data_IF_119873305799
#
_entry.id   IF_119873305799
#
_cell.length_a   1.000
_cell.length_b   1.000
_cell.length_c   1.000
_cell.angle_alpha   90.00
_cell.angle_beta   90.00
_cell.angle_gamma   90.00
#
_symmetry.space_group_name_H-M   'P 1'
#
loop_
_entity.id
_entity.type
_entity.pdbx_description
1 polymer ?
#
# COMPACT_ATOMS: atom_id res chain seq x y z
N UNK A 1 36.25 -36.80 19.23
CA UNK A 1 34.85 -36.73 20.18
C UNK A 1 35.08 -34.88 20.45
N UNK A 2 34.79 -33.81 19.74
CA UNK A 2 34.11 -32.41 19.36
C UNK A 2 33.50 -32.07 17.97
N UNK A 3 31.97 -32.06 18.47
CA UNK A 3 31.05 -31.85 17.18
C UNK A 3 29.78 -32.10 18.00
N UNK A 4 29.61 -31.04 19.50
CA UNK A 4 28.13 -30.98 19.40
C UNK A 4 28.06 -29.36 19.62
N UNK A 5 29.04 -28.29 19.91
CA UNK A 5 29.08 -26.86 20.13
C UNK A 5 28.20 -25.98 19.03
N UNK A 6 28.38 -26.08 17.94
CA UNK A 6 28.41 -25.35 16.85
C UNK A 6 26.45 -25.72 16.29
N UNK A 7 25.74 -26.59 16.99
CA UNK A 7 24.28 -26.77 16.70
C UNK A 7 23.41 -25.08 17.40
N UNK A 8 24.10 -25.38 18.33
CA UNK A 8 23.09 -24.12 19.54
C UNK A 8 23.29 -22.99 19.53
N UNK A 9 24.29 -22.34 18.03
CA UNK A 9 24.04 -21.10 18.01
C UNK A 9 22.96 -19.98 16.82
N UNK A 10 21.81 -21.05 16.40
CA UNK A 10 21.14 -20.88 15.13
C UNK A 10 20.04 -20.85 15.38
N UNK A 11 19.76 -20.85 17.15
CA UNK A 11 18.31 -20.55 17.71
C UNK A 11 18.31 -19.67 18.71
N UNK A 12 18.92 -18.53 18.54
CA UNK A 12 17.50 -17.14 19.05
C UNK A 12 16.20 -17.16 19.01
N UNK A 13 15.85 -17.37 20.03
CA UNK A 13 14.83 -16.87 20.09
C UNK A 13 14.57 -15.38 19.79
N UNK A 14 13.56 -15.93 18.74
CA UNK A 14 12.89 -14.27 18.21
C UNK A 14 11.92 -13.73 19.04
N UNK A 15 12.91 -12.58 19.38
CA UNK A 15 11.60 -11.42 20.04
C UNK A 15 10.53 -11.35 19.81
N UNK A 16 9.54 -11.73 20.78
CA UNK A 16 8.03 -11.52 20.91
C UNK A 16 7.56 -9.75 20.53
N UNK A 17 6.73 -9.70 19.46
CA UNK A 17 6.31 -8.34 19.18
C UNK A 17 5.14 -8.01 20.27
N UNK A 18 5.24 -7.14 20.88
CA UNK A 18 4.82 -5.99 21.93
C UNK A 18 3.65 -5.25 22.07
N UNK A 19 2.50 -5.89 21.69
CA UNK A 19 1.36 -4.68 21.73
C UNK A 19 1.06 -3.32 22.79
N UNK A 20 1.85 -2.55 22.30
CA UNK A 20 2.30 -1.26 23.81
C UNK A 20 1.23 -0.14 23.13
N UNK A 21 1.02 0.27 21.66
CA UNK A 21 0.75 1.44 21.22
C UNK A 21 -0.36 1.13 20.31
N UNK A 22 -1.55 2.24 19.37
CA UNK A 22 -1.80 1.85 18.69
C UNK A 22 -1.61 1.36 17.36
N UNK A 23 -1.67 0.48 16.51
CA UNK A 23 -0.65 0.14 15.28
C UNK A 23 -1.48 0.52 13.58
N UNK A 24 -0.73 1.70 13.06
CA UNK A 24 -0.94 2.18 11.96
C UNK A 24 -0.40 2.48 11.07
N UNK A 25 -0.44 2.07 9.72
CA UNK A 25 -0.09 2.10 8.63
C UNK A 25 -0.29 3.52 7.96
N UNK A 26 0.59 3.52 7.72
CA UNK A 26 0.82 4.97 6.90
C UNK A 26 1.86 4.76 5.34
N UNK A 27 2.06 5.40 4.51
CA UNK A 27 3.29 4.84 3.68
C UNK A 27 3.26 6.94 2.60
N UNK A 28 4.40 6.57 2.18
CA UNK A 28 4.88 8.11 1.05
C UNK A 28 3.76 7.72 0.02
N UNK A 29 3.40 8.57 -0.96
CA UNK A 29 2.91 8.13 -2.38
C UNK A 29 3.28 9.69 -2.84
N UNK A 30 3.36 9.95 -4.37
CA UNK A 30 3.84 10.51 -4.93
C UNK A 30 4.44 10.47 -6.14
N UNK A 31 5.04 11.76 -6.99
CA UNK A 31 5.53 11.51 -8.35
C UNK A 31 7.09 11.41 -8.05
N UNK A 32 8.15 10.50 -8.93
CA UNK A 32 8.92 9.87 -9.25
C UNK A 32 10.36 11.56 -8.83
N UNK A 33 11.24 11.16 -7.99
CA UNK A 33 11.89 11.72 -7.93
C UNK A 33 12.09 13.39 -6.66
N UNK A 34 10.71 13.17 -6.18
CA UNK A 34 9.91 14.01 -5.17
C UNK A 34 10.60 13.64 -3.73
N UNK A 35 11.40 13.23 -3.55
CA UNK A 35 11.75 12.70 -2.42
C UNK A 35 10.92 11.55 -1.73
N UNK A 36 10.37 10.70 -1.76
CA UNK A 36 9.66 9.79 -1.05
C UNK A 36 10.35 8.99 -0.01
N UNK A 37 11.15 8.31 -0.32
CA UNK A 37 12.08 7.01 -0.38
C UNK A 37 13.54 8.55 0.95
N UNK A 38 14.03 9.34 0.68
CA UNK A 38 14.60 10.22 1.26
C UNK A 38 13.29 10.61 2.75
N UNK A 39 12.55 11.03 2.51
CA UNK A 39 11.42 11.38 3.59
C UNK A 39 11.41 10.21 4.81
N UNK A 40 10.90 8.85 4.01
CA UNK A 40 11.67 7.69 4.95
C UNK A 40 12.17 7.55 5.31
N UNK A 41 13.53 7.95 4.84
CA UNK A 41 14.93 7.66 5.58
C UNK A 41 14.80 8.77 6.53
N UNK A 42 14.79 10.08 6.24
CA UNK A 42 14.54 11.30 7.20
C UNK A 42 14.00 10.86 8.54
N UNK A 43 12.39 10.64 8.59
CA UNK A 43 11.69 10.42 9.62
C UNK A 43 12.30 9.41 10.22
N UNK A 44 13.13 7.87 10.18
CA UNK A 44 13.45 6.85 10.56
C UNK A 44 14.92 7.45 11.70
N UNK A 45 15.37 8.38 10.79
CA UNK A 45 16.64 9.15 11.38
C UNK A 45 16.40 10.15 12.59
N UNK A 46 15.64 10.77 12.16
CA UNK A 46 14.88 12.02 12.89
C UNK A 46 14.63 11.10 14.46
N UNK A 47 13.66 9.75 14.67
CA UNK A 47 12.93 9.59 15.52
C UNK A 47 14.13 8.48 15.82
N UNK A 48 15.15 8.02 15.54
CA UNK A 48 16.26 7.48 15.99
C UNK A 48 17.07 8.22 16.78
N UNK A 49 16.96 9.64 16.66
CA UNK A 49 17.67 10.85 17.62
C UNK A 49 17.04 10.90 18.60
N UNK A 50 15.44 10.91 18.51
CA UNK A 50 14.57 10.89 19.47
C UNK A 50 13.82 9.45 20.43
N UNK A 51 15.21 8.64 19.86
CA UNK A 51 14.86 7.04 20.32
C UNK A 51 13.63 6.42 20.64
N UNK A 52 12.70 6.84 19.63
CA UNK A 52 11.64 6.17 19.36
C UNK A 52 11.67 5.42 18.04
N UNK A 53 12.75 5.11 16.85
CA UNK A 53 12.99 4.02 16.48
C UNK A 53 13.48 3.11 16.76
N UNK A 54 13.64 2.04 16.35
CA UNK A 54 14.28 0.87 16.51
C UNK A 54 15.64 0.98 15.88
N UNK A 55 15.60 1.32 14.24
CA UNK A 55 16.68 1.66 13.28
C UNK A 55 16.85 2.38 12.96
N UNK A 56 17.25 2.85 12.30
CA UNK A 56 17.66 4.17 11.30
C UNK A 56 18.13 3.33 9.80
N UNK A 57 17.20 4.00 9.04
CA UNK A 57 17.15 3.49 7.58
C UNK A 57 17.74 4.35 6.22
N UNK A 58 18.70 3.90 5.97
CA UNK A 58 19.52 4.63 4.81
C UNK A 58 18.32 4.05 3.69
N UNK A 59 18.76 5.61 2.60
CA UNK A 59 17.91 5.48 1.66
C UNK A 59 18.38 3.94 0.27
N UNK A 60 19.78 3.86 0.55
CA UNK A 60 20.28 2.72 0.09
C UNK A 60 19.81 1.28 0.34
N UNK A 61 19.27 1.04 1.95
CA UNK A 61 18.41 0.06 2.55
C UNK A 61 17.01 -0.66 2.30
N UNK A 62 16.55 1.08 1.99
CA UNK A 62 14.79 0.89 1.43
C UNK A 62 15.27 0.57 -0.06
N UNK A 63 16.07 1.03 -0.84
CA UNK A 63 15.69 0.98 -2.43
C UNK A 63 17.05 -0.77 -2.23
N UNK A 64 16.78 -1.67 -1.80
CA UNK A 64 17.79 -2.76 -1.20
C UNK A 64 17.95 -3.87 -2.60
N UNK A 65 16.96 -3.57 -3.45
CA UNK A 65 17.17 -4.79 -5.13
C UNK A 65 18.28 -3.81 -6.02
N UNK A 66 18.88 -4.59 -6.37
CA UNK A 66 20.28 -4.95 -7.43
C UNK A 66 19.69 -3.35 -9.03
N UNK A 67 18.04 -3.49 -8.95
CA UNK A 67 17.43 -2.94 -9.97
C UNK A 67 17.47 -1.17 -9.58
N UNK A 68 16.82 -1.33 -8.25
CA UNK A 68 16.33 0.24 -7.45
C UNK A 68 17.72 0.40 -7.53
N UNK A 69 18.85 0.09 -7.29
CA UNK A 69 19.81 0.85 -7.30
C UNK A 69 20.60 1.22 -8.11
N UNK A 70 20.72 0.13 -9.11
CA UNK A 70 21.13 0.80 -11.20
C UNK A 70 20.02 1.68 -11.44
N UNK A 71 18.93 1.78 -11.69
CA UNK A 71 17.87 2.88 -11.86
C UNK A 71 18.08 3.97 -10.84
N UNK A 72 17.95 3.99 -9.36
CA UNK A 72 17.97 5.00 -8.47
C UNK A 72 16.80 5.33 -8.30
N UNK A 73 15.79 4.06 -8.59
CA UNK A 73 14.22 4.36 -8.46
C UNK A 73 13.38 3.58 -7.21
N UNK A 74 12.53 4.07 -6.32
CA UNK A 74 12.50 2.55 -5.81
C UNK A 74 11.38 1.48 -6.95
N UNK A 75 10.81 0.75 -7.02
CA UNK A 75 10.05 -0.41 -7.58
C UNK A 75 9.44 -1.46 -6.82
N UNK A 76 10.02 -1.73 -5.56
CA UNK A 76 9.22 -2.94 -4.50
C UNK A 76 8.95 -1.96 -3.33
N UNK A 77 7.80 -2.02 -2.85
CA UNK A 77 6.91 -1.78 -1.80
C UNK A 77 7.79 -1.95 -0.51
N UNK A 78 8.79 -1.33 0.14
CA UNK A 78 9.30 -1.32 1.71
C UNK A 78 8.27 -1.12 2.87
N UNK A 79 8.74 -1.71 3.77
CA UNK A 79 8.29 -1.41 5.27
C UNK A 79 9.14 -1.01 6.09
N UNK A 80 8.87 -0.03 6.58
CA UNK A 80 10.34 0.45 7.92
C UNK A 80 8.80 0.46 9.39
N UNK A 81 9.71 0.60 10.39
CA UNK A 81 9.11 0.21 11.78
C UNK A 81 9.59 1.71 12.35
N UNK A 82 8.48 2.21 12.86
CA UNK A 82 8.89 3.53 13.92
C UNK A 82 7.99 3.55 14.87
N UNK A 83 8.00 4.47 16.03
CA UNK A 83 6.81 4.62 16.90
C UNK A 83 7.08 6.29 17.27
N UNK A 84 5.72 6.71 17.80
CA UNK A 84 5.76 8.18 18.13
C UNK A 84 5.41 8.22 19.61
N UNK A 85 4.95 8.63 20.75
CA UNK A 85 4.41 8.59 21.68
C UNK A 85 3.02 8.14 21.63
N UNK A 86 2.49 8.50 20.66
CA UNK A 86 1.11 8.33 20.82
C UNK A 86 0.80 6.49 19.97
N UNK A 87 1.36 6.51 18.90
CA UNK A 87 1.08 5.37 17.98
C UNK A 87 2.40 4.30 18.00
N UNK A 88 2.23 3.49 17.04
CA UNK A 88 3.27 2.39 16.44
C UNK A 88 2.58 2.71 14.93
N UNK A 89 4.05 2.62 14.17
CA UNK A 89 3.37 3.22 12.81
C UNK A 89 4.70 2.12 11.87
N UNK A 90 3.51 0.89 11.11
CA UNK A 90 4.29 0.63 9.83
C UNK A 90 4.27 1.66 8.24
N UNK A 91 5.59 2.08 8.42
CA UNK A 91 5.72 2.71 7.05
C UNK A 91 5.94 2.01 5.78
N UNK A 92 4.93 2.37 4.71
CA UNK A 92 5.07 1.59 3.81
C UNK A 92 5.90 2.73 2.67
N UNK A 93 7.26 2.55 2.45
CA UNK A 93 7.21 3.08 1.00
C UNK A 93 7.28 2.59 -0.36
N UNK A 94 6.61 3.89 -1.28
CA UNK A 94 5.83 3.48 -2.78
C UNK A 94 7.02 3.78 -3.62
N UNK A 95 6.91 2.88 -4.87
CA UNK A 95 7.35 3.24 -5.91
C UNK A 95 6.68 4.47 -6.30
N UNK A 96 7.02 5.80 -7.31
CA UNK A 96 6.50 6.94 -7.72
C UNK A 96 6.36 7.00 -9.51
N UNK A 97 7.58 5.73 -10.06
CA UNK A 97 7.25 5.95 -11.56
C UNK A 97 6.21 5.11 -12.01
N UNK A 98 5.66 5.73 -13.27
CA UNK A 98 4.25 4.60 -13.78
C UNK A 98 4.38 3.67 -14.01
N UNK A 99 5.43 2.99 -14.28
CA UNK A 99 5.32 1.78 -14.75
C UNK A 99 5.29 0.40 -13.31
N UNK A 100 5.24 0.94 -12.21
CA UNK A 100 5.55 0.44 -10.85
C UNK A 100 3.94 0.79 -9.82
N UNK A 101 3.22 1.11 -11.17
CA UNK A 101 1.62 1.41 -10.27
C UNK A 101 1.33 0.61 -9.86
N UNK A 102 1.29 -0.29 -10.58
CA UNK A 102 0.58 -1.80 -9.43
C UNK A 102 1.41 -1.93 -8.23
N UNK A 103 2.62 -1.88 -8.10
CA UNK A 103 3.08 -1.96 -6.67
C UNK A 103 2.89 -0.73 -5.80
N UNK A 104 2.41 0.51 -6.78
CA UNK A 104 1.73 1.39 -5.83
C UNK A 104 0.35 1.56 -5.38
N UNK A 105 -0.15 0.67 -6.29
CA UNK A 105 -2.22 0.18 -5.66
C UNK A 105 -1.85 -0.82 -4.41
N UNK A 106 -1.14 -1.25 -4.35
CA UNK A 106 -0.80 -2.49 -3.42
C UNK A 106 -0.38 -2.01 -2.51
N UNK A 107 0.57 -1.00 -2.33
CA UNK A 107 1.24 -0.33 -1.40
C UNK A 107 -0.50 0.49 -0.15
N UNK A 108 -0.85 1.56 -1.57
CA UNK A 108 -1.76 1.77 -0.79
C UNK A 108 -3.28 1.52 -0.05
N UNK A 109 -3.09 0.34 -0.76
CA UNK A 109 -4.17 -0.46 0.02
C UNK A 109 -4.46 -0.57 0.99
N UNK A 110 -2.60 -1.38 1.69
CA UNK A 110 -2.59 -1.37 3.11
C UNK A 110 -2.70 0.13 4.30
N UNK A 111 -2.52 1.34 3.52
CA UNK A 111 -2.54 2.41 4.25
C UNK A 111 -3.73 2.63 4.97
N UNK A 112 -3.49 3.10 6.41
CA UNK A 112 -4.29 3.94 7.20
C UNK A 112 -4.81 5.27 6.82
N UNK A 113 -3.93 5.82 6.22
CA UNK A 113 -3.42 7.29 5.79
C UNK A 113 -2.15 7.38 5.18
N UNK A 114 -1.88 8.60 4.25
CA UNK A 114 -0.97 8.51 3.29
C UNK A 114 -0.22 9.98 3.98
N UNK A 115 1.06 9.72 3.00
CA UNK A 115 1.89 11.44 3.08
C UNK A 115 1.93 11.41 1.83
N UNK A 116 1.66 12.36 1.41
CA UNK A 116 1.70 12.91 -0.03
C UNK A 116 2.94 13.71 -0.33
N UNK A 117 3.77 13.79 -1.24
CA UNK A 117 5.47 14.08 -1.19
C UNK A 117 5.47 15.03 -2.55
N UNK A 118 5.79 15.80 -2.57
CA UNK A 118 5.43 16.94 -3.64
C UNK A 118 6.78 17.97 -3.20
N UNK A 119 7.46 18.06 -4.65
CA UNK A 119 8.73 18.97 -4.81
C UNK A 119 8.26 20.56 -4.74
N UNK A 120 8.89 20.83 -3.87
CA UNK A 120 7.94 22.54 -3.93
C UNK A 120 8.57 23.55 -5.35
N UNK A 121 10.00 22.54 -6.24
CA UNK A 121 10.55 23.32 -7.21
C UNK A 121 9.70 23.06 -8.13
N UNK A 122 8.82 21.72 -8.28
CA UNK A 122 8.60 21.06 -9.31
C UNK A 122 7.29 20.95 -9.33
N UNK A 123 6.03 20.94 -8.51
CA UNK A 123 5.29 21.22 -7.79
C UNK A 123 4.35 20.14 -8.17
N UNK A 124 2.82 20.15 -8.39
CA UNK A 124 2.39 18.45 -9.18
C UNK A 124 2.50 18.03 -10.05
N UNK A 125 2.94 16.59 -10.06
CA UNK A 125 3.75 16.00 -11.48
C UNK A 125 2.75 15.47 -12.17
N UNK A 126 2.50 14.48 -13.37
CA UNK A 126 1.34 13.40 -13.48
C UNK A 126 1.39 12.57 -12.70
N UNK A 127 2.05 11.72 -12.34
CA UNK A 127 1.77 10.97 -11.48
C UNK A 127 1.45 11.29 -9.81
N UNK A 128 1.73 12.83 -9.54
CA UNK A 128 1.26 13.32 -8.39
C UNK A 128 -0.83 13.25 -8.26
N UNK A 129 -0.47 13.91 -9.46
CA UNK A 129 -2.42 13.70 -9.59
C UNK A 129 -3.18 12.18 -9.86
N UNK A 130 -2.19 10.82 -10.52
CA UNK A 130 -2.48 9.46 -10.62
C UNK A 130 -2.80 8.72 -9.14
N UNK A 131 -1.49 9.38 -8.37
CA UNK A 131 -1.72 8.91 -6.77
C UNK A 131 -2.48 9.08 -6.13
N UNK A 132 -2.75 10.72 -5.87
CA UNK A 132 -4.34 11.22 -5.63
C UNK A 132 -5.25 10.07 -5.67
N UNK A 133 -5.68 10.49 -7.02
CA UNK A 133 -6.48 9.42 -7.87
C UNK A 133 -6.88 8.12 -7.26
N UNK A 134 -5.94 7.35 -7.17
CA UNK A 134 -6.12 6.10 -6.97
C UNK A 134 -5.87 5.92 -5.07
N UNK A 135 -5.55 6.58 -4.57
CA UNK A 135 -5.85 6.65 -3.06
C UNK A 135 -7.08 6.82 -3.22
N UNK A 136 -7.40 7.71 -3.46
CA UNK A 136 -9.25 8.08 -3.22
C UNK A 136 -10.06 6.65 -4.02
N UNK A 137 -9.88 6.01 -4.78
CA UNK A 137 -10.16 4.84 -5.37
C UNK A 137 -10.08 3.59 -4.16
N UNK A 138 -8.76 3.14 -3.93
CA UNK A 138 -8.47 2.46 -2.80
C UNK A 138 -8.77 2.48 -1.29
N UNK A 139 -9.65 4.11 -1.13
CA UNK A 139 -10.21 4.20 -0.15
C UNK A 139 -9.35 4.85 0.97
N UNK A 140 -8.36 5.05 0.81
CA UNK A 140 -7.52 6.07 2.12
C UNK A 140 -8.30 6.83 2.74
N UNK A 141 -8.65 6.65 4.02
CA UNK A 141 -8.95 7.66 4.52
C UNK A 141 -8.62 9.17 4.84
N UNK A 142 -7.20 9.46 4.64
CA UNK A 142 -6.51 10.67 5.13
C UNK A 142 -5.68 10.71 4.55
N UNK A 143 -5.15 12.11 4.14
CA UNK A 143 -4.09 12.20 3.52
C UNK A 143 -2.97 13.52 4.02
N UNK A 144 -1.63 13.53 4.45
CA UNK A 144 -1.03 15.13 5.52
C UNK A 144 -0.13 14.92 3.69
N UNK A 145 0.53 16.23 3.14
CA UNK A 145 1.00 16.19 2.90
C UNK A 145 2.65 17.09 3.29
N UNK A 146 3.73 16.51 2.78
CA UNK A 146 4.73 16.74 2.36
C UNK A 146 5.81 17.69 1.63
N UNK A 147 5.81 18.91 1.66
CA UNK A 147 6.15 19.88 0.49
C UNK A 147 7.65 19.77 0.74
N UNK A 148 8.35 18.82 -0.42
CA UNK A 148 9.60 18.62 0.25
C UNK A 148 10.92 19.68 -0.69
N UNK A 149 11.63 19.80 -0.99
CA UNK A 149 12.89 20.44 -0.98
C UNK A 149 12.42 21.77 -1.31
N UNK A 150 12.03 22.33 -0.06
CA UNK A 150 11.98 23.86 -0.22
C UNK A 150 13.37 24.48 0.06
N UNK A 151 14.47 23.78 0.40
CA UNK A 151 15.51 24.60 0.19
C UNK A 151 16.39 24.57 -0.96
N UNK A 152 15.30 24.41 -1.72
CA UNK A 152 15.91 24.31 -3.38
C UNK A 152 15.08 25.54 -4.18
N UNK A 153 14.60 25.99 -3.29
CA UNK A 153 13.36 27.43 -3.68
C UNK A 153 13.64 28.91 -3.34
N UNK A 154 14.19 29.78 -3.92
CA UNK A 154 14.84 31.01 -3.08
C UNK A 154 13.36 32.06 -2.84
N UNK A 155 12.28 31.87 -3.83
CA UNK A 155 11.31 32.97 -3.56
C UNK A 155 9.84 32.12 -3.19
N UNK A 156 9.96 32.35 -1.60
CA UNK A 156 8.55 31.97 -0.91
C UNK A 156 6.99 32.18 -1.58
N UNK A 157 7.10 32.66 -2.58
CA UNK A 157 5.62 32.94 -3.15
C UNK A 157 5.34 31.60 -4.25
N UNK A 158 6.66 31.59 -4.63
CA UNK A 158 6.62 30.33 -5.69
C UNK A 158 5.83 28.73 -4.44
N UNK A 159 6.04 29.02 -3.53
CA UNK A 159 6.52 27.65 -2.32
C UNK A 159 4.46 27.86 -2.06
N UNK A 160 4.42 29.27 -2.24
CA UNK A 160 2.29 29.73 -1.57
C UNK A 160 1.63 29.54 -3.09
N UNK A 161 1.89 29.35 -4.14
CA UNK A 161 1.31 28.70 -5.57
C UNK A 161 1.14 27.32 -5.41
N UNK A 162 2.86 26.75 -5.01
CA UNK A 162 2.27 25.28 -5.31
C UNK A 162 1.58 24.89 -4.14
N UNK A 163 1.59 25.54 -3.07
CA UNK A 163 0.62 24.71 -1.97
C UNK A 163 -0.99 25.45 -2.46
N UNK A 164 -1.14 26.03 -3.19
CA UNK A 164 -2.45 26.88 -3.38
C UNK A 164 -2.94 25.89 -4.62
N UNK A 165 -2.02 25.65 -5.47
CA UNK A 165 -2.41 24.33 -6.44
C UNK A 165 -2.78 22.61 -6.25
N UNK A 166 -1.86 22.27 -5.09
CA UNK A 166 -2.14 21.30 -4.32
C UNK A 166 -3.56 21.50 -3.98
N UNK A 167 -3.93 22.23 -2.99
CA UNK A 167 -5.31 22.53 -2.71
C UNK A 167 -6.48 21.94 -3.46
N UNK A 168 -6.41 22.99 -4.48
CA UNK A 168 -7.44 22.96 -5.18
C UNK A 168 -7.19 21.25 -6.31
N UNK A 169 -6.01 20.96 -6.25
CA UNK A 169 -6.28 19.37 -6.72
C UNK A 169 -6.65 18.53 -6.19
N UNK A 170 -6.62 18.50 -4.62
CA UNK A 170 -7.24 17.23 -3.78
C UNK A 170 -8.40 18.05 -3.23
N UNK A 171 -9.20 18.93 -3.53
CA UNK A 171 -10.32 19.25 -3.71
C UNK A 171 -11.29 18.54 -5.19
N UNK A 172 -10.51 19.08 -5.91
CA UNK A 172 -11.16 18.14 -7.67
C UNK A 172 -11.38 16.42 -7.37
N UNK A 173 -10.27 16.08 -6.35
CA UNK A 173 -10.35 14.45 -6.39
C UNK A 173 -11.21 14.20 -4.88
N UNK A 174 -12.12 14.92 -3.79
CA UNK A 174 -12.84 14.27 -3.26
C UNK A 174 -12.09 14.56 -1.55
N UNK A 175 -10.94 15.06 -1.95
CA UNK A 175 -10.09 15.48 -0.37
C UNK A 175 -10.74 16.69 0.07
N UNK A 176 -10.81 17.06 1.28
CA UNK A 176 -10.76 18.45 2.15
C UNK A 176 -9.26 19.05 2.43
N UNK A 177 -9.48 19.76 0.47
CA UNK A 177 -8.03 20.37 0.34
C UNK A 177 -7.65 21.50 1.20
N UNK A 178 -8.17 22.34 1.86
CA UNK A 178 -8.56 23.33 2.86
C UNK A 178 -8.06 23.15 4.13
N UNK A 179 -8.45 21.82 4.71
CA UNK A 179 -7.88 21.41 5.62
C UNK A 179 -6.69 20.32 6.28
N UNK A 180 -6.35 19.84 5.04
CA UNK A 180 -5.38 18.68 4.74
C UNK A 180 -4.11 19.44 5.42
N UNK A 181 -3.38 19.00 6.27
CA UNK A 181 -2.12 19.68 6.90
C UNK A 181 -1.04 19.78 5.54
N UNK A 182 -0.60 20.73 5.60
CA UNK A 182 0.82 20.54 4.85
C UNK A 182 2.06 21.15 5.33
N UNK A 183 3.01 20.62 5.56
CA UNK A 183 4.42 20.68 6.33
C UNK A 183 5.78 21.09 4.94
N UNK A 184 6.02 22.11 5.16
CA UNK A 184 7.40 22.78 4.13
C UNK A 184 8.12 22.17 4.78
N UNK A 185 9.25 21.52 4.18
CA UNK A 185 10.67 21.51 4.27
C UNK A 185 11.63 20.27 3.68
N UNK A 186 12.71 20.23 3.96
CA UNK A 186 13.57 19.59 2.69
C UNK A 186 14.20 18.11 3.57
N UNK A 187 13.81 17.04 3.43
CA UNK A 187 13.80 15.59 4.22
C UNK A 187 15.79 15.84 3.90
N UNK A 188 16.13 15.98 2.78
CA UNK A 188 17.22 15.94 2.40
C UNK A 188 18.47 16.30 3.60
N UNK A 189 17.68 17.56 3.94
CA UNK A 189 18.70 18.33 5.25
C UNK A 189 18.31 17.90 6.05
N UNK A 190 16.96 17.32 6.91
CA UNK A 190 16.83 16.79 7.65
C UNK A 190 18.17 15.38 7.85
N UNK A 191 18.15 14.35 6.86
CA UNK A 191 19.11 13.68 6.95
C UNK A 191 20.72 14.22 7.50
N UNK A 192 20.73 15.64 7.12
CA UNK A 192 22.12 15.83 7.62
C UNK A 192 22.24 16.67 9.26
N UNK A 193 21.04 16.31 10.04
CA UNK A 193 21.12 16.28 11.20
C UNK A 193 21.70 15.98 12.16
N UNK A 194 22.26 16.30 13.68
CA UNK A 194 23.13 15.07 14.32
C UNK A 194 22.15 15.38 15.71
N UNK A 195 21.19 16.46 15.47
CA UNK A 195 20.64 16.59 16.64
C UNK A 195 18.94 16.68 16.54
N UNK A 196 17.91 16.34 17.31
CA UNK A 196 16.55 16.57 17.09
C UNK A 196 16.16 18.49 17.49
N UNK A 197 17.05 19.05 18.00
CA UNK A 197 16.69 20.70 18.71
C UNK A 197 17.42 21.15 17.23
N UNK A 198 18.08 20.91 16.15
CA UNK A 198 18.44 21.23 14.97
C UNK A 198 17.17 21.95 14.15
N UNK A 199 17.22 23.17 13.46
CA UNK A 199 16.00 23.70 12.11
C UNK A 199 15.59 22.30 11.37
N UNK A 200 16.76 22.02 10.84
CA UNK A 200 16.23 21.21 9.79
C UNK A 200 15.38 19.78 10.17
N UNK A 201 15.85 19.23 11.57
CA UNK A 201 14.70 18.55 12.26
C UNK A 201 13.30 18.58 12.34
N UNK A 202 13.10 20.17 12.60
CA UNK A 202 11.71 20.75 12.73
C UNK A 202 10.59 20.31 12.08
N UNK A 203 10.56 20.30 10.70
CA UNK A 203 9.70 19.70 9.77
C UNK A 203 9.32 18.53 9.51
N UNK A 204 10.19 18.00 10.40
CA UNK A 204 10.04 15.99 10.40
C UNK A 204 9.04 15.85 11.35
N UNK A 205 9.57 16.38 12.87
CA UNK A 205 9.05 16.40 13.70
C UNK A 205 7.09 17.40 13.70
N UNK A 206 7.22 17.91 12.88
CA UNK A 206 5.74 18.71 12.42
C UNK A 206 5.10 17.88 11.76
N UNK A 207 5.73 16.92 10.81
CA UNK A 207 5.15 16.21 10.39
C UNK A 207 4.86 14.84 10.61
N UNK A 208 5.69 14.22 11.91
CA UNK A 208 5.06 12.86 12.63
C UNK A 208 4.11 13.91 12.89
N UNK A 209 4.05 14.82 14.46
CA UNK A 209 2.84 15.46 14.65
C UNK A 209 1.78 15.18 13.92
N UNK A 210 1.70 16.01 12.48
CA UNK A 210 0.69 16.16 11.33
C UNK A 210 0.17 14.83 11.82
N UNK A 211 0.54 13.75 11.23
CA UNK A 211 0.23 12.36 11.03
C UNK A 211 -0.42 11.68 12.33
N UNK A 212 0.22 11.93 13.30
CA UNK A 212 -0.74 11.74 15.06
C UNK A 212 -1.78 12.02 14.95
N UNK A 213 -2.18 13.15 15.00
CA UNK A 213 -3.14 14.10 15.01
C UNK A 213 -4.17 14.35 14.06
N UNK A 214 -3.77 14.26 12.53
CA UNK A 214 -4.72 14.03 11.42
C UNK A 214 -5.16 12.66 11.04
N UNK A 215 -4.42 11.70 10.56
CA UNK A 215 -4.57 10.87 10.25
C UNK A 215 -5.43 9.98 11.72
N UNK A 216 -6.86 9.53 10.80
CA UNK A 216 -8.09 8.82 12.29
C UNK A 216 -7.63 7.53 12.78
N UNK A 217 -7.86 7.05 13.85
CA UNK A 217 -7.24 6.06 14.34
C UNK A 217 -8.42 4.55 13.67
N UNK A 218 -7.79 3.65 12.89
CA UNK A 218 -8.45 2.72 11.93
C UNK A 218 -9.29 1.72 13.02
N UNK A 219 -10.60 1.57 12.56
CA UNK A 219 -11.71 0.97 12.82
C UNK A 219 -11.21 -0.65 12.27
N UNK A 220 -10.61 -1.46 13.42
CA UNK A 220 -10.51 -2.88 13.11
C UNK A 220 -11.38 -4.04 13.45
N UNK A 221 -12.02 -4.51 11.84
CA UNK A 221 -12.66 -5.25 11.77
C UNK A 221 -12.16 -6.95 12.27
N UNK A 222 -11.89 -7.15 13.58
CA UNK A 222 -11.15 -8.39 14.45
C UNK A 222 -12.23 -9.10 14.62
N UNK A 223 -13.42 -8.95 14.59
CA UNK A 223 -14.70 -10.28 15.08
C UNK A 223 -15.34 -10.51 13.53
N UNK A 224 -14.76 -10.37 12.13
CA UNK A 224 -14.59 -11.11 11.30
C UNK A 224 -13.96 -12.14 10.96
N UNK A 225 -14.41 -13.00 10.23
CA UNK A 225 -13.33 -14.42 9.59
C UNK A 225 -12.04 -13.65 9.19
N UNK A 226 -10.67 -14.46 9.09
CA UNK A 226 -9.34 -14.12 8.83
C UNK A 226 -9.49 -13.75 7.43
N UNK A 227 -8.73 -13.05 6.92
CA UNK A 227 -8.65 -12.75 5.72
C UNK A 227 -7.33 -11.63 5.50
N UNK A 228 -6.06 -12.34 4.67
CA UNK A 228 -5.34 -11.32 4.55
C UNK A 228 -5.00 -11.76 3.01
N UNK A 229 -4.53 -10.55 1.93
CA UNK A 229 -4.29 -10.63 0.43
C UNK A 229 -2.44 -10.75 0.91
N UNK A 230 -2.26 -11.72 -0.21
CA UNK A 230 -0.80 -12.06 -0.53
C UNK A 230 -0.37 -11.21 -1.71
N UNK A 231 1.04 -10.37 -0.81
CA UNK A 231 1.68 -9.32 -1.72
C UNK A 231 3.14 -10.14 -2.45
N UNK A 232 3.17 -10.98 -1.40
CA UNK A 232 4.80 -11.22 -1.97
C UNK A 232 4.95 -12.91 -0.92
N UNK A 233 5.83 -13.64 -1.84
CA UNK A 233 6.03 -15.29 -1.21
C UNK A 233 7.49 -15.13 -1.46
N UNK A 234 7.99 -16.10 -0.03
CA UNK A 234 9.12 -16.33 0.09
C UNK A 234 9.77 -17.62 0.53
N UNK A 235 10.52 -18.54 -0.32
CA UNK A 235 10.86 -19.54 0.59
C UNK A 235 12.23 -19.33 1.47
N UNK A 236 12.08 -20.04 2.87
CA UNK A 236 13.11 -19.75 3.58
C UNK A 236 13.73 -21.56 3.73
N UNK A 237 15.03 -21.30 3.22
CA UNK A 237 15.95 -22.55 3.61
C UNK A 237 15.52 -23.50 4.67
N UNK A 238 15.22 -24.76 4.63
CA UNK A 238 14.23 -25.50 5.78
C UNK A 238 13.92 -25.41 6.86
N UNK A 239 12.81 -24.04 6.30
CA UNK A 239 11.71 -23.96 7.24
C UNK A 239 10.51 -23.73 6.11
N UNK A 240 10.15 -23.59 4.95
CA UNK A 240 8.87 -23.41 4.20
C UNK A 240 8.50 -21.95 3.57
N UNK A 241 7.42 -22.10 3.25
CA UNK A 241 7.25 -21.27 2.12
C UNK A 241 6.61 -19.80 3.35
N UNK A 242 6.72 -18.51 3.28
CA UNK A 242 6.19 -17.84 3.68
C UNK A 242 5.46 -16.70 3.14
N UNK A 243 3.89 -16.53 2.92
CA UNK A 243 3.43 -15.38 2.51
C UNK A 243 3.45 -14.23 3.24
N UNK A 244 3.37 -13.52 2.40
CA UNK A 244 3.44 -11.69 3.14
C UNK A 244 2.24 -11.04 3.02
N UNK A 245 1.61 -10.26 3.48
CA UNK A 245 0.73 -8.95 3.33
C UNK A 245 0.17 -8.79 4.85
N UNK A 246 -0.85 -7.74 4.20
CA UNK A 246 -1.80 -7.43 5.32
C UNK A 246 -3.32 -7.94 5.46
N UNK A 247 -3.62 -7.98 7.11
CA UNK A 247 -4.64 -8.47 7.52
C UNK A 247 -5.67 -7.49 7.46
N UNK A 248 -6.59 -7.73 6.20
CA UNK A 248 -7.87 -7.13 5.98
C UNK A 248 -8.67 -7.25 7.26
N UNK A 249 -8.96 -8.34 7.63
CA UNK A 249 -9.90 -8.10 8.77
C UNK A 249 -9.78 -9.66 9.72
N UNK A 250 -10.24 -10.07 10.69
CA UNK A 250 -9.72 -10.99 11.62
C UNK A 250 -8.87 -10.86 12.61
N UNK A 251 -8.67 -11.83 13.10
CA UNK A 251 -7.38 -12.37 13.48
C UNK A 251 -7.03 -13.86 13.23
N UNK A 252 -5.93 -13.94 13.76
CA UNK A 252 -5.13 -15.23 12.94
C UNK A 252 -3.97 -16.05 14.11
N UNK A 253 -4.48 -17.30 14.41
CA UNK A 253 -3.21 -17.45 15.75
C UNK A 253 -2.22 -18.70 14.76
N UNK A 254 -1.25 -18.88 15.57
CA UNK A 254 -0.34 -19.95 15.26
C UNK A 254 -1.40 -20.99 15.79
N UNK A 255 -0.62 -22.30 14.18
CA UNK A 255 -1.14 -23.69 14.19
C UNK A 255 -2.57 -23.51 13.95
N UNK A 256 -3.16 -22.46 13.35
CA UNK A 256 -4.50 -22.54 12.60
C UNK A 256 -4.69 -22.68 11.45
N UNK A 257 -5.69 -23.60 11.11
CA UNK A 257 -5.76 -24.14 9.47
C UNK A 257 -6.48 -22.79 8.54
N UNK A 258 -5.92 -22.71 7.46
CA UNK A 258 -5.69 -21.31 6.44
C UNK A 258 -6.28 -21.89 4.88
N UNK A 259 -6.98 -21.28 4.25
CA UNK A 259 -6.85 -21.99 2.54
C UNK A 259 -6.54 -20.55 1.57
N UNK A 260 -5.77 -21.21 0.90
CA UNK A 260 -5.30 -20.22 -0.30
C UNK A 260 -6.40 -20.15 -1.47
N UNK A 261 -6.64 -19.08 -1.56
CA UNK A 261 -8.00 -18.71 -2.65
C UNK A 261 -7.46 -18.03 -3.33
N UNK A 262 -8.18 -18.68 -5.04
CA UNK A 262 -7.99 -17.39 -5.83
C UNK A 262 -7.08 -18.08 -7.04
N UNK A 263 -6.86 -17.49 -8.14
CA UNK A 263 -6.15 -17.75 -9.50
C UNK A 263 -5.73 -19.56 -9.59
N UNK A 264 -5.58 -20.41 -8.55
CA UNK A 264 -5.66 -21.46 -8.32
C UNK A 264 -6.48 -22.41 -7.85
N UNK A 265 -6.61 -23.54 -8.10
CA UNK A 265 -7.45 -24.44 -7.04
C UNK A 265 -7.43 -24.02 -5.37
N UNK A 266 -8.41 -23.95 -5.04
CA UNK A 266 -7.98 -23.59 -3.46
C UNK A 266 -7.09 -24.24 -2.71
N UNK A 267 -6.45 -24.66 -1.97
CA UNK A 267 -5.28 -24.94 -1.57
C UNK A 267 -5.94 -25.10 0.16
N UNK A 268 -5.20 -26.27 0.93
CA UNK A 268 -5.40 -26.00 2.18
C UNK A 268 -3.76 -25.88 3.11
N UNK A 269 -3.85 -25.58 4.30
CA UNK A 269 -2.20 -25.44 4.85
C UNK A 269 -2.53 -24.58 5.98
N UNK A 270 -1.69 -24.80 6.86
CA UNK A 270 -1.43 -24.22 8.46
C UNK A 270 -0.61 -22.77 8.81
N UNK A 271 -0.92 -22.27 9.39
CA UNK A 271 -0.17 -20.96 9.44
C UNK A 271 0.67 -21.63 10.71
N UNK A 272 1.80 -21.93 10.63
CA UNK A 272 3.00 -22.70 11.67
C UNK A 272 3.14 -21.01 12.44
N UNK A 273 3.65 -19.79 11.73
CA UNK A 273 3.62 -19.01 12.36
C UNK A 273 3.66 -17.29 12.14
N UNK A 274 3.11 -16.62 12.70
CA UNK A 274 2.94 -15.32 12.44
C UNK A 274 3.77 -14.44 12.68
N UNK A 275 4.90 -13.21 11.86
CA UNK A 275 5.48 -12.54 12.12
C UNK A 275 5.36 -11.32 11.87
N UNK A 276 5.57 -10.02 12.63
CA UNK A 276 5.84 -9.11 12.01
C UNK A 276 7.17 -7.95 12.42
N UNK A 277 8.01 -7.37 11.28
CA UNK A 277 9.55 -7.10 11.92
C UNK A 277 10.35 -7.91 12.23
N UNK A 278 10.45 -9.15 12.06
CA UNK A 278 11.00 -10.17 12.52
C UNK A 278 10.39 -10.78 13.71
N UNK A 279 9.64 -10.09 14.54
CA UNK A 279 9.39 -10.84 16.23
C UNK A 279 8.21 -11.40 15.37
N UNK A 280 8.25 -12.45 16.96
CA UNK A 280 6.94 -13.27 16.71
C UNK A 280 5.62 -12.57 17.10
N UNK A 281 4.91 -13.07 16.68
CA UNK A 281 3.59 -12.65 17.38
C UNK A 281 2.59 -14.19 17.69
N UNK A 282 1.92 -13.82 18.80
CA UNK A 282 1.33 -14.70 19.43
C UNK A 282 0.18 -14.51 18.53
N UNK A 283 -0.71 -13.97 18.10
CA UNK A 283 -1.58 -13.99 17.30
C UNK A 283 -1.96 -12.40 16.33
N UNK A 284 -2.26 -12.58 15.17
CA UNK A 284 -2.30 -11.47 14.02
C UNK A 284 -3.76 -10.89 13.64
N UNK A 285 -3.49 -9.41 13.89
CA UNK A 285 -5.04 -8.95 13.91
C UNK A 285 -5.02 -8.10 12.66
N UNK A 286 -6.20 -7.92 12.31
CA UNK A 286 -6.76 -6.71 11.22
C UNK A 286 -5.70 -5.59 11.29
N UNK A 287 -4.98 -5.60 10.42
CA UNK A 287 -4.04 -3.77 10.45
C UNK A 287 -2.66 -4.52 10.70
N UNK A 288 -2.51 -5.28 10.57
CA UNK A 288 -1.21 -6.28 10.92
C UNK A 288 -0.50 -6.15 9.85
N UNK A 289 1.01 -6.38 9.11
CA UNK A 289 1.65 -6.06 7.75
C UNK A 289 2.37 -7.28 8.66
N UNK A 290 2.41 -8.91 7.73
CA UNK A 290 2.76 -10.09 8.49
C UNK A 290 3.21 -11.26 7.47
N UNK A 291 4.00 -11.88 7.82
CA UNK A 291 4.55 -12.92 7.32
C UNK A 291 3.78 -14.21 7.84
N UNK A 292 3.45 -15.08 7.38
CA UNK A 292 2.62 -16.49 7.40
C UNK A 292 3.62 -17.71 7.08
N UNK A 293 4.26 -18.14 8.54
CA UNK A 293 4.78 -19.96 8.12
C UNK A 293 3.86 -20.25 7.33
N UNK A 294 3.71 -21.30 6.34
CA UNK A 294 3.02 -21.32 5.85
C UNK A 294 3.14 -23.60 5.96
N UNK A 295 2.89 -24.63 6.22
CA UNK A 295 2.67 -25.97 6.29
C UNK A 295 2.76 -26.31 5.13
N UNK A 296 4.06 -27.18 4.19
CA UNK A 296 3.34 -28.30 3.12
C UNK A 296 3.22 -27.65 2.09
N UNK A 297 3.37 -26.52 2.17
CA UNK A 297 3.26 -25.54 0.72
C UNK A 297 5.26 -25.69 -0.25
N UNK A 298 5.07 -25.50 -1.41
CA UNK A 298 6.45 -24.77 -2.16
C UNK A 298 6.14 -23.78 -2.51
N UNK A 299 6.96 -22.64 -2.91
CA UNK A 299 6.96 -21.19 -3.23
C UNK A 299 6.10 -20.90 -4.28
N UNK A 300 5.85 -22.18 -5.31
CA UNK A 300 5.34 -22.08 -6.79
C UNK A 300 4.07 -22.59 -6.46
N UNK A 301 3.55 -22.90 -5.17
CA UNK A 301 2.08 -23.48 -5.05
C UNK A 301 1.70 -21.81 -4.43
N UNK A 302 2.13 -21.20 -4.01
CA UNK A 302 1.54 -19.94 -3.56
C UNK A 302 2.03 -18.45 -4.62
N UNK A 303 0.98 -18.04 -4.63
CA UNK A 303 1.20 -16.69 -5.51
C UNK A 303 0.61 -15.34 -4.78
N UNK A 304 1.18 -13.86 -5.68
CA UNK A 304 0.60 -12.88 -5.19
C UNK A 304 -0.98 -12.80 -6.12
N UNK A 305 -1.83 -12.10 -5.33
CA UNK A 305 -3.16 -11.95 -6.02
C UNK A 305 -4.19 -13.27 -5.39
N UNK A 306 -3.06 -13.94 -4.68
CA UNK A 306 -4.26 -15.16 -3.65
C UNK A 306 -4.14 -14.26 -2.64
N UNK A 307 -5.90 -14.82 -1.50
CA UNK A 307 -5.94 -14.92 -0.84
C UNK A 307 -5.61 -15.84 0.48
N UNK A 308 -4.88 -15.58 1.90
CA UNK A 308 -5.22 -16.60 2.91
C UNK A 308 -6.29 -16.10 4.12
N UNK A 309 -7.09 -17.25 3.60
CA UNK A 309 -8.47 -16.94 4.69
C UNK A 309 -8.82 -17.85 5.46
N UNK A 310 -9.95 -17.87 6.66
CA UNK A 310 -10.47 -18.79 7.11
C UNK A 310 -10.98 -19.55 6.40
N UNK A 311 -11.02 -20.91 6.73
CA UNK A 311 -11.42 -22.21 5.69
C UNK A 311 -12.69 -21.43 5.13
N UNK A 312 -13.29 -21.63 4.22
CA UNK A 312 -14.53 -21.41 4.04
C UNK A 312 -15.38 -20.40 4.27
N UNK A 313 -14.41 -19.35 4.40
CA UNK A 313 -15.42 -17.75 4.68
C UNK A 313 -15.26 -16.81 3.18
N UNK A 314 -14.63 -17.61 2.43
CA UNK A 314 -14.42 -16.53 0.86
C UNK A 314 -14.17 -17.74 -0.16
N UNK A 315 -14.76 -17.42 -1.45
CA UNK A 315 -14.63 -18.48 -2.40
C UNK A 315 -14.48 -17.70 -3.54
N UNK A 316 -13.45 -18.43 -4.60
CA UNK A 316 -13.23 -17.93 -6.14
C UNK A 316 -13.96 -17.82 -6.60
N UNK A 317 -14.37 -16.67 -7.77
CA UNK A 317 -15.12 -16.17 -8.43
C UNK A 317 -14.83 -15.57 -9.84
N UNK A 318 -15.71 -15.69 -11.34
CA UNK A 318 -15.25 -15.14 -11.93
C UNK A 318 -15.79 -14.38 -13.03
N UNK A 319 -16.94 -14.15 -12.39
CA UNK A 319 -18.03 -13.60 -13.11
C UNK A 319 -18.60 -12.27 -12.04
N UNK A 320 -19.30 -11.51 -12.31
CA UNK A 320 -19.52 -10.33 -11.38
C UNK A 320 -20.06 -9.13 -11.95
N UNK A 321 -21.56 -8.44 -11.41
CA UNK A 321 -21.58 -7.26 -11.35
C UNK A 321 -20.66 -6.14 -11.15
N UNK A 322 -20.36 -5.11 -11.89
CA UNK A 322 -20.25 -3.83 -10.83
C UNK A 322 -20.26 -2.38 -11.58
N UNK A 323 -20.59 -1.98 -10.08
CA UNK A 323 -20.79 -0.32 -10.97
C UNK A 323 -19.71 0.24 -11.06
N UNK A 324 -19.47 0.82 -12.27
CA UNK A 324 -17.75 1.94 -12.76
C UNK A 324 -18.51 2.83 -13.30
N UNK A 325 -17.39 3.57 -12.52
CA UNK A 325 -17.11 4.87 -13.31
C UNK A 325 -15.86 5.17 -14.19
N UNK A 326 -15.99 5.52 -14.95
CA UNK A 326 -15.28 5.81 -16.41
C UNK A 326 -14.40 7.15 -16.21
N UNK A 327 -13.12 7.20 -15.97
CA UNK A 327 -12.45 8.36 -15.53
C UNK A 327 -12.51 9.12 -17.28
N UNK A 328 -12.51 10.12 -16.97
CA UNK A 328 -12.58 11.21 -18.25
C UNK A 328 -11.56 12.18 -18.53
N UNK A 329 -10.75 12.38 -20.11
CA UNK A 329 -9.74 12.51 -20.43
C UNK A 329 -8.85 13.35 -19.40
N UNK A 330 -9.53 14.87 -18.28
CA UNK A 330 -9.20 15.81 -17.44
C UNK A 330 -8.85 14.75 -16.45
N UNK A 331 -9.23 13.79 -15.92
CA UNK A 331 -8.92 12.64 -14.69
C UNK A 331 -7.52 11.80 -14.91
N UNK A 332 -6.76 12.02 -16.47
CA UNK A 332 -5.87 11.29 -16.39
C UNK A 332 -6.67 9.79 -17.16
N UNK A 333 -8.16 9.41 -17.78
CA UNK A 333 -8.49 8.28 -18.10
C UNK A 333 -8.65 8.47 -19.63
N UNK A 334 -9.37 8.08 -20.39
CA UNK A 334 -9.41 7.58 -21.73
C UNK A 334 -10.34 9.20 -22.21
N UNK A 335 -9.83 9.09 -23.19
CA UNK A 335 -10.22 9.90 -24.51
C UNK A 335 -11.40 9.27 -25.68
N UNK A 336 -11.33 8.43 -25.37
CA UNK A 336 -12.64 7.61 -26.48
C UNK A 336 -13.73 6.65 -25.56
N UNK A 337 -14.80 6.44 -26.33
CA UNK A 337 -15.97 5.25 -25.90
C UNK A 337 -14.77 3.70 -25.82
N UNK A 338 -15.62 3.03 -25.16
CA UNK A 338 -15.64 2.13 -25.52
C UNK A 338 -16.96 1.18 -25.63
N UNK A 339 -16.45 -0.25 -26.04
CA UNK A 339 -18.06 -0.70 -26.76
C UNK A 339 -17.60 -2.58 -26.46
N UNK A 340 -18.85 -3.23 -26.15
CA UNK A 340 -18.95 -4.78 -25.80
C UNK A 340 -17.51 -5.41 -26.58
N UNK A 341 -17.27 -6.10 -25.60
CA UNK A 341 -15.99 -7.23 -25.65
C UNK A 341 -14.39 -6.22 -25.27
N UNK A 342 -14.79 -5.21 -24.27
CA UNK A 342 -13.87 -4.62 -24.01
C UNK A 342 -13.01 -5.20 -22.63
N UNK A 343 -12.08 -5.28 -23.00
CA UNK A 343 -10.65 -6.36 -22.28
C UNK A 343 -9.87 -5.49 -21.28
N UNK A 344 -10.07 -4.79 -20.65
CA UNK A 344 -9.02 -4.23 -19.54
C UNK A 344 -8.55 -5.17 -18.73
N UNK A 345 -7.71 -4.39 -17.71
CA UNK A 345 -7.02 -5.32 -16.34
C UNK A 345 -7.78 -4.48 -15.60
N UNK A 346 -8.07 -5.60 -14.63
CA UNK A 346 -9.19 -5.21 -13.19
C UNK A 346 -7.95 -5.30 -12.16
N UNK A 347 -8.06 -4.69 -11.08
CA UNK A 347 -7.30 -4.48 -10.43
C UNK A 347 -8.14 -4.65 -8.54
N UNK A 348 -7.68 -5.61 -7.88
CA UNK A 348 -8.34 -6.18 -6.84
C UNK A 348 -7.47 -6.65 -6.11
N UNK A 349 -7.34 -5.74 -4.80
CA UNK A 349 -6.24 -5.98 -3.59
C UNK A 349 -5.19 -6.13 -4.33
N UNK A 350 -4.01 -7.16 -4.36
CA UNK A 350 -2.72 -7.38 -4.71
C UNK A 350 -2.93 -8.04 -6.12
N UNK A 351 -3.51 -8.37 -6.80
CA UNK A 351 -3.60 -8.61 -8.34
C UNK A 351 -4.56 -8.37 -9.15
N UNK A 352 -3.75 -8.16 -10.49
CA UNK A 352 -4.55 -7.65 -11.64
C UNK A 352 -4.75 -9.02 -12.59
N UNK A 353 -6.07 -8.69 -13.15
CA UNK A 353 -6.66 -9.94 -13.89
C UNK A 353 -7.08 -9.14 -15.29
N UNK A 354 -6.96 -9.70 -16.37
CA UNK A 354 -7.79 -9.53 -17.51
C UNK A 354 -9.47 -10.08 -17.38
N UNK A 355 -10.38 -9.27 -17.94
CA UNK A 355 -11.51 -9.47 -17.86
C UNK A 355 -12.77 -8.87 -18.66
N UNK A 356 -13.42 -9.91 -19.62
CA UNK A 356 -14.17 -9.39 -20.55
C UNK A 356 -15.30 -8.30 -20.12
N UNK A 357 -15.65 -7.38 -20.77
CA UNK A 357 -16.68 -6.40 -20.44
C UNK A 357 -17.97 -6.71 -21.02
N UNK A 358 -19.00 -6.97 -20.77
CA UNK A 358 -20.16 -7.21 -21.13
C UNK A 358 -21.17 -5.92 -20.90
N UNK A 359 -21.79 -5.20 -21.50
CA UNK A 359 -22.73 -3.67 -21.83
C UNK A 359 -24.22 -4.12 -21.41
N UNK A 360 -24.96 -3.28 -20.44
CA UNK A 360 -26.24 -3.65 -20.52
C UNK A 360 -27.19 -3.49 -21.72
N UNK A 361 -28.53 -4.04 -21.68
CA UNK A 361 -29.21 -4.41 -23.11
C UNK A 361 -29.38 -2.96 -23.61
N UNK A 362 -28.73 -2.46 -25.03
CA UNK A 362 -29.40 -1.01 -25.21
C UNK A 362 -28.47 -0.29 -25.18
N UNK A 363 -27.41 -0.62 -24.59
CA UNK A 363 -26.00 0.08 -24.65
C UNK A 363 -24.97 -0.13 -25.72
N UNK A 364 -24.66 0.74 -26.87
CA UNK A 364 -23.87 0.38 -27.75
C UNK A 364 -22.72 0.74 -27.06
N UNK A 365 -22.81 1.62 -26.68
CA UNK A 365 -20.80 2.16 -25.99
C UNK A 365 -21.37 2.86 -24.79
N UNK A 366 -20.04 3.22 -24.36
CA UNK A 366 -19.44 4.15 -22.75
C UNK A 366 -18.54 5.06 -23.11
N UNK A 367 -19.21 6.33 -21.96
CA UNK A 367 -18.47 7.46 -22.85
C UNK A 367 -17.53 7.62 -21.44
N UNK A 368 -16.39 8.14 -22.04
CA UNK A 368 -15.59 8.97 -20.27
C UNK A 368 -16.43 9.94 -19.57
N UNK A 369 -16.65 9.48 -18.06
CA UNK A 369 -17.44 10.54 -17.12
C UNK A 369 -18.90 9.71 -16.78
N UNK A 370 -18.67 8.68 -17.47
CA UNK A 370 -20.34 7.60 -17.62
C UNK A 370 -20.13 6.99 -16.14
N UNK A 371 -21.45 6.94 -15.22
CA UNK A 371 -20.92 5.74 -14.28
C UNK A 371 -21.86 4.82 -14.96
N UNK A 372 -21.76 3.46 -14.96
CA UNK A 372 -22.76 2.45 -15.64
C UNK A 372 -22.49 1.03 -14.40
N UNK A 373 -23.44 0.19 -15.30
CA UNK A 373 -23.65 -1.21 -14.22
C UNK A 373 -22.62 -2.18 -15.67
N UNK A 374 -21.80 -3.20 -15.34
CA UNK A 374 -21.13 -4.07 -16.38
C UNK A 374 -21.29 -4.96 -15.70
N UNK A 375 -21.25 -6.21 -16.45
CA UNK A 375 -21.21 -7.48 -16.26
C UNK A 375 -19.58 -7.53 -16.73
N UNK A 376 -19.06 -8.23 -15.22
CA UNK A 376 -17.65 -8.57 -16.01
C UNK A 376 -17.12 -9.92 -15.54
N UNK A 377 -16.54 -10.39 -17.13
CA UNK A 377 -15.98 -12.31 -17.29
C UNK A 377 -14.52 -11.77 -16.81
N UNK A 378 -13.75 -12.41 -15.68
CA UNK A 378 -12.12 -12.63 -15.77
C UNK A 378 -11.97 -13.99 -16.36
N UNK A 379 -11.15 -13.88 -16.42
CA UNK A 379 -10.16 -14.76 -17.29
C UNK A 379 -9.71 -15.85 -16.24
N UNK A 380 -9.67 -15.67 -15.18
CA UNK A 380 -9.46 -16.23 -14.45
C UNK A 380 -9.95 -16.41 -12.38
N UNK A 381 -10.58 -17.35 -11.92
CA UNK A 381 -10.86 -16.94 -10.99
C UNK A 381 -10.01 -16.32 -9.49
N UNK A 382 -10.95 -15.36 -9.13
CA UNK A 382 -10.16 -14.75 -7.77
C UNK A 382 -11.03 -14.34 -6.54
N UNK A 383 -10.92 -14.23 -5.39
CA UNK A 383 -11.42 -14.53 -4.23
C UNK A 383 -12.18 -13.03 -4.58
N UNK A 384 -13.45 -12.48 -4.49
CA UNK A 384 -14.53 -11.74 -4.37
C UNK A 384 -14.95 -11.77 -3.50
N UNK A 385 -15.47 -10.41 -3.18
CA UNK A 385 -16.85 -10.27 -2.62
C UNK A 385 -17.80 -8.82 -2.77
N UNK A 386 -19.13 -9.22 -2.93
CA UNK A 386 -19.42 -7.75 -2.74
C UNK A 386 -19.15 -6.41 -1.74
N UNK A 387 -19.60 -5.78 -2.46
CA UNK A 387 -18.60 -4.27 -2.06
C UNK A 387 -17.19 -4.37 -2.08
N UNK A 388 -16.63 -5.08 -2.69
CA UNK A 388 -15.21 -5.13 -3.14
C UNK A 388 -15.27 -3.56 -3.67
N UNK A 389 -13.96 -2.79 -3.61
CA UNK A 389 -13.51 -1.70 -5.00
C UNK A 389 -12.52 -2.41 -5.57
N UNK A 390 -12.34 -2.12 -7.16
CA UNK A 390 -11.60 -2.37 -7.91
C UNK A 390 -10.68 -1.02 -8.72
N UNK A 391 -9.83 -1.25 -9.79
CA UNK A 391 -9.52 0.10 -10.54
C UNK A 391 -9.70 -0.62 -11.83
N UNK A 392 -9.85 0.05 -13.07
CA UNK A 392 -9.77 -0.28 -14.48
C UNK A 392 -8.62 0.44 -14.74
N UNK A 393 -7.77 -0.74 -15.64
CA UNK A 393 -6.33 -0.02 -16.49
C UNK A 393 -6.57 -0.45 -17.95
N UNK A 394 -5.93 0.27 -18.82
CA UNK A 394 -5.20 0.21 -19.92
C UNK A 394 -4.09 1.01 -20.07
N UNK A 395 -3.17 0.28 -20.95
CA UNK A 395 -2.04 1.01 -21.14
C UNK A 395 -1.11 1.73 -20.60
N UNK A 396 -1.39 1.22 -18.91
CA UNK A 396 -0.69 1.71 -18.21
C UNK A 396 -1.53 2.95 -17.72
N UNK A 397 -2.37 3.28 -17.87
CA UNK A 397 -3.23 4.06 -17.29
C UNK A 397 -4.25 3.48 -16.60
N UNK A 398 -4.93 4.24 -15.41
CA UNK A 398 -6.21 3.85 -14.97
C UNK A 398 -7.04 4.67 -15.51
N UNK A 399 -8.22 4.12 -16.24
CA UNK A 399 -8.98 4.61 -16.97
C UNK A 399 -10.57 4.54 -16.30
N UNK A 400 -10.85 3.79 -14.74
CA UNK A 400 -12.21 3.51 -14.35
C UNK A 400 -11.92 3.26 -13.14
N UNK A 401 -12.34 2.82 -12.37
CA UNK A 401 -12.96 2.91 -10.75
C UNK A 401 -14.45 1.88 -10.55
N UNK A 402 -14.75 0.90 -9.68
CA UNK A 402 -16.30 0.61 -9.49
C UNK A 402 -15.99 0.14 -8.30
N UNK A 403 -17.62 -0.75 -7.98
CA UNK A 403 -17.60 -1.36 -6.54
C UNK A 403 -18.10 -2.74 -7.22
N UNK A 404 -17.60 -4.09 -6.78
CA UNK A 404 -18.41 -5.17 -7.02
C UNK A 404 -19.96 -4.94 -6.29
N UNK A 405 -21.16 -5.04 -7.14
CA UNK A 405 -22.51 -5.21 -6.79
C UNK A 405 -23.30 -6.47 -6.47
N UNK A 406 -22.62 -7.08 -7.09
CA UNK A 406 -23.49 -8.49 -7.40
C UNK A 406 -21.99 -9.64 -7.69
N UNK A 407 -22.29 -10.80 -7.16
CA UNK A 407 -21.66 -12.01 -7.63
C UNK A 407 -22.28 -12.56 -8.48
N UNK A 408 -21.82 -13.20 -9.69
CA UNK A 408 -22.55 -13.93 -11.06
C UNK A 408 -22.42 -15.74 -10.42
N UNK A 409 -20.96 -15.68 -10.80
CA UNK A 409 -20.47 -17.07 -10.58
C UNK A 409 -18.83 -17.22 -10.02
#
# INVERSE_FOLDING_TARGET
MVYPLLVNKFMAEKEKFVRGKPHVNIGTIGHVAHGKTTLTAAITHILKLKGLAAKEWTVDEINAAPEEKARGLTITITHVEYETDKRHYAHIDCPGHADYVKNMITGAAQMDGGVLVVSASDGPMPQTREHILLARQVGLPALVIFLNKCDAVDDPEMINLVESELRELLKKYNFPGDEIPIIRGSALKALETKSVDEEAAKPILDLIKAIDDYIPEPKREIDKPFLMAIEDVFSIAGRGTVATGRIERGVIHQNEEVEIVGIRPTAKSVAVSVEMFRKVLDEGRAGDNVGILLRGLEKEDVERGQVLAKPGSITPHTEFEGEVYVLTKEEGGRHTPFFAGYKPQFYFRTTDITGDVTLPEGTEMVMPGDTINLIIKLIAPIALEEKQRFAIREGGKTVGAGVVTKIIK
#
